data_IF_538713441931
#
_entry.id   IF_538713441931
#
_cell.length_a   1.000
_cell.length_b   1.000
_cell.length_c   1.000
_cell.angle_alpha   90.00
_cell.angle_beta   90.00
_cell.angle_gamma   90.00
#
_symmetry.space_group_name_H-M   'P 1'
#
loop_
_entity.id
_entity.type
_entity.pdbx_description
1 polymer ?
#
# COMPACT_ATOMS: atom_id res chain seq x y z
N UNK A 1 -15.68 107.33 29.54
CA UNK A 1 -15.12 107.23 28.35
C UNK A 1 -14.57 105.79 28.49
N UNK A 2 -15.17 105.15 27.47
CA UNK A 2 -15.03 103.98 27.11
C UNK A 2 -14.41 102.53 28.20
N UNK A 3 -15.74 102.01 28.20
CA UNK A 3 -15.84 100.29 28.02
C UNK A 3 -14.74 99.38 27.06
N UNK A 4 -14.52 98.24 27.50
CA UNK A 4 -14.32 96.97 27.64
C UNK A 4 -13.74 96.18 29.62
N UNK A 5 -13.94 95.79 30.08
CA UNK A 5 -14.36 94.04 29.93
C UNK A 5 -13.13 93.60 29.36
N UNK A 6 -12.92 92.44 30.33
CA UNK A 6 -13.65 91.19 30.56
C UNK A 6 -12.76 90.25 31.35
N UNK A 7 -13.75 89.44 32.12
CA UNK A 7 -13.38 88.68 32.95
C UNK A 7 -12.25 86.68 32.72
N UNK A 8 -11.37 86.47 33.16
CA UNK A 8 -11.38 85.38 34.01
C UNK A 8 -11.77 83.65 33.11
N UNK A 9 -10.60 83.06 33.78
CA UNK A 9 -11.02 81.50 34.02
C UNK A 9 -10.21 80.77 32.82
N UNK A 10 -9.52 80.10 34.02
CA UNK A 10 -8.61 78.82 33.94
C UNK A 10 -9.85 77.63 33.03
N UNK A 11 -9.45 76.89 32.38
CA UNK A 11 -9.52 75.79 31.59
C UNK A 11 -8.68 74.65 32.32
N UNK A 12 -8.96 73.78 33.06
CA UNK A 12 -8.98 72.75 33.79
C UNK A 12 -9.16 71.56 32.13
N UNK A 13 -7.95 70.88 31.56
CA UNK A 13 -7.98 70.17 30.59
C UNK A 13 -8.64 68.36 31.13
N UNK A 14 -9.49 67.93 30.58
CA UNK A 14 -9.85 66.79 31.14
C UNK A 14 -9.43 66.28 29.53
N UNK A 15 -8.22 65.29 30.19
CA UNK A 15 -7.97 64.25 29.44
C UNK A 15 -9.12 62.83 29.35
N UNK A 16 -9.35 62.68 28.10
CA UNK A 16 -10.51 61.52 27.92
C UNK A 16 -9.19 60.27 26.99
N UNK A 17 -9.73 59.69 28.03
CA UNK A 17 -8.82 57.79 27.86
C UNK A 17 -10.02 57.31 27.03
N UNK A 18 -9.75 57.27 26.40
CA UNK A 18 -10.53 56.67 24.77
C UNK A 18 -9.37 54.77 25.08
N UNK A 19 -10.21 54.05 25.91
CA UNK A 19 -9.71 53.10 25.87
C UNK A 19 -10.19 52.24 24.38
N UNK A 20 -9.29 51.65 23.38
CA UNK A 20 -9.65 51.07 22.50
C UNK A 20 -9.64 49.36 23.34
N UNK A 21 -10.81 48.97 23.69
CA UNK A 21 -11.02 47.47 23.79
C UNK A 21 -10.79 46.64 22.77
N UNK A 22 -9.65 46.38 22.32
CA UNK A 22 -9.67 45.27 21.26
C UNK A 22 -9.94 43.74 22.00
N UNK A 23 -11.49 44.05 21.62
CA UNK A 23 -12.08 42.42 21.78
C UNK A 23 -11.30 41.54 20.80
N UNK A 24 -10.27 40.71 20.93
CA UNK A 24 -9.85 39.44 20.11
C UNK A 24 -11.08 38.35 20.05
N UNK A 25 -11.71 38.32 19.07
CA UNK A 25 -12.75 37.45 18.82
C UNK A 25 -12.00 36.50 18.79
N UNK A 26 -11.51 35.43 19.34
CA UNK A 26 -11.44 34.14 18.67
C UNK A 26 -12.39 33.38 18.39
N UNK A 27 -12.79 33.17 17.47
CA UNK A 27 -13.69 32.08 17.18
C UNK A 27 -13.61 30.82 17.56
N UNK A 28 -13.23 30.41 18.71
CA UNK A 28 -13.89 28.92 18.74
C UNK A 28 -14.92 28.21 18.34
N UNK A 29 -14.77 27.80 16.89
CA UNK A 29 -15.19 27.04 16.28
C UNK A 29 -14.19 25.67 16.59
N UNK A 30 -14.87 24.50 17.16
CA UNK A 30 -14.63 23.68 17.91
C UNK A 30 -14.04 23.02 16.67
N UNK A 31 -12.86 21.98 17.34
CA UNK A 31 -11.92 21.01 16.05
C UNK A 31 -13.23 20.28 15.57
N UNK A 32 -12.57 20.08 14.51
CA UNK A 32 -13.52 19.25 13.21
C UNK A 32 -13.83 17.63 14.22
N UNK A 33 -15.11 16.76 14.17
CA UNK A 33 -15.19 15.46 15.00
C UNK A 33 -15.66 14.43 13.78
N UNK A 34 -14.71 13.15 13.25
CA UNK A 34 -15.54 12.10 13.12
C UNK A 34 -15.31 10.79 14.22
N UNK A 35 -16.60 10.29 14.00
CA UNK A 35 -17.41 9.06 14.45
C UNK A 35 -16.94 7.73 13.64
N UNK A 36 -15.80 6.73 14.37
CA UNK A 36 -15.30 5.73 13.38
C UNK A 36 -15.73 4.80 14.18
N UNK A 37 -16.63 3.77 13.61
CA UNK A 37 -17.57 2.50 13.65
C UNK A 37 -17.04 1.30 13.13
N UNK A 38 -16.26 0.10 14.51
CA UNK A 38 -16.12 -0.88 13.87
C UNK A 38 -17.66 -1.95 13.97
N UNK A 39 -18.47 -1.92 13.32
CA UNK A 39 -19.55 -3.11 12.91
C UNK A 39 -19.18 -4.15 13.22
N UNK A 40 -18.02 -5.21 13.31
CA UNK A 40 -17.70 -6.34 13.15
C UNK A 40 -17.98 -6.75 14.86
N UNK A 41 -17.93 -7.98 15.06
CA UNK A 41 -17.49 -8.91 16.30
C UNK A 41 -16.37 -9.18 16.98
N UNK A 42 -15.08 -8.26 16.33
CA UNK A 42 -14.04 -8.70 15.93
C UNK A 42 -12.87 -7.35 16.33
N UNK A 43 -12.31 -7.23 16.93
CA UNK A 43 -11.16 -6.36 17.63
C UNK A 43 -10.48 -5.62 16.46
N UNK A 44 -10.38 -4.41 16.01
CA UNK A 44 -9.31 -4.18 14.99
C UNK A 44 -8.19 -3.25 15.27
N UNK A 45 -7.28 -3.86 15.97
CA UNK A 45 -5.85 -2.92 15.89
C UNK A 45 -4.87 -2.47 14.76
N UNK A 46 -4.58 -1.00 15.12
CA UNK A 46 -3.95 -0.49 14.16
C UNK A 46 -4.97 -0.42 12.65
N UNK A 47 -6.10 -0.09 12.71
CA UNK A 47 -7.02 0.14 11.20
C UNK A 47 -6.52 0.83 10.70
N UNK A 48 -6.21 0.43 9.23
CA UNK A 48 -5.99 1.77 8.34
C UNK A 48 -7.22 2.26 8.25
N UNK A 49 -7.34 4.13 8.39
CA UNK A 49 -8.44 4.65 8.17
C UNK A 49 -8.06 5.80 7.18
N UNK A 50 -8.52 6.34 6.25
CA UNK A 50 -8.66 7.06 5.39
C UNK A 50 -9.97 8.55 5.44
N UNK A 51 -9.49 9.88 5.13
CA UNK A 51 -10.24 10.81 5.05
C UNK A 51 -10.05 11.11 3.68
N UNK A 52 -10.90 11.62 2.87
CA UNK A 52 -10.74 12.72 1.36
C UNK A 52 -10.51 14.24 2.07
N UNK A 53 -9.89 14.67 1.22
CA UNK A 53 -9.95 15.93 1.60
C UNK A 53 -11.45 16.85 1.48
N UNK A 54 -12.18 16.24 0.94
CA UNK A 54 -13.16 16.75 0.29
C UNK A 54 -14.66 16.17 1.45
N UNK A 55 -14.10 15.46 2.38
CA UNK A 55 -15.03 14.60 3.45
C UNK A 55 -14.37 15.78 4.67
N UNK A 56 -13.61 15.99 4.52
CA UNK A 56 -13.21 17.11 5.63
C UNK A 56 -13.68 18.33 5.16
N UNK A 57 -13.52 18.81 4.19
CA UNK A 57 -13.92 19.77 3.39
C UNK A 57 -15.58 20.38 3.91
N UNK A 58 -16.13 18.73 3.41
CA UNK A 58 -17.71 18.89 3.41
C UNK A 58 -18.00 18.46 4.95
N UNK A 59 -17.21 18.83 6.40
CA UNK A 59 -17.12 18.91 7.62
C UNK A 59 -17.30 20.35 8.00
N UNK A 60 -16.14 20.80 7.39
CA UNK A 60 -15.39 22.26 8.32
C UNK A 60 -15.79 23.21 7.66
N UNK A 61 -16.38 23.24 6.23
CA UNK A 61 -15.60 24.05 5.40
C UNK A 61 -14.93 24.57 4.75
N UNK A 62 -14.54 24.31 3.39
CA UNK A 62 -13.19 24.59 2.63
C UNK A 62 -12.95 25.96 3.21
N UNK A 63 -13.54 27.37 3.78
CA UNK A 63 -12.24 28.47 4.40
C UNK A 63 -12.01 28.17 5.42
N UNK A 64 -12.11 26.86 6.43
CA UNK A 64 -11.39 26.43 7.57
C UNK A 64 -10.19 25.49 7.08
N UNK A 65 -9.82 25.30 6.03
CA UNK A 65 -8.52 24.65 4.99
C UNK A 65 -7.88 25.92 4.65
N UNK A 66 -6.93 26.23 4.96
CA UNK A 66 -6.28 27.53 4.74
C UNK A 66 -4.91 26.76 4.36
N UNK A 67 -4.28 27.19 2.64
CA UNK A 67 -3.50 26.98 2.44
C UNK A 67 -1.84 26.67 3.12
N UNK A 68 -1.54 25.83 3.39
CA UNK A 68 -0.41 25.08 4.13
C UNK A 68 -0.53 24.49 5.11
N UNK A 69 -2.08 24.17 5.52
CA UNK A 69 -2.37 23.57 6.95
C UNK A 69 -2.31 22.34 6.65
N UNK A 70 -2.04 21.35 7.50
CA UNK A 70 -2.22 19.59 7.58
C UNK A 70 -2.95 19.62 8.30
N UNK A 71 -4.08 18.73 7.82
CA UNK A 71 -5.12 17.96 8.98
C UNK A 71 -4.44 16.09 10.04
N UNK A 72 -4.46 16.83 11.47
CA UNK A 72 -3.88 15.81 12.39
C UNK A 72 -4.92 15.49 13.29
N UNK A 73 -5.25 13.83 13.31
CA UNK A 73 -6.52 13.51 13.57
C UNK A 73 -5.97 13.03 15.62
N UNK A 74 -6.83 13.58 16.22
CA UNK A 74 -6.79 13.28 17.33
C UNK A 74 -7.74 12.17 18.58
N UNK A 75 -7.44 11.21 18.78
CA UNK A 75 -8.14 10.70 20.12
C UNK A 75 -7.72 10.70 21.58
N UNK A 76 -8.88 10.69 22.27
CA UNK A 76 -8.67 11.16 23.54
C UNK A 76 -7.43 12.32 23.79
N UNK A 77 -7.24 13.36 23.29
CA UNK A 77 -6.40 14.29 23.32
C UNK A 77 -4.69 13.68 22.83
N UNK A 78 -4.43 12.64 22.30
CA UNK A 78 -3.20 12.29 21.84
C UNK A 78 -3.15 12.12 20.15
N UNK A 79 -2.47 12.11 19.16
CA UNK A 79 -2.23 12.50 17.77
C UNK A 79 -2.37 10.93 17.74
N UNK A 80 -3.15 10.66 16.55
CA UNK A 80 -2.95 9.61 16.49
C UNK A 80 -1.83 9.07 14.87
N UNK A 81 -0.65 8.11 14.98
CA UNK A 81 -0.25 7.77 13.54
C UNK A 81 -0.47 8.26 12.27
N UNK A 82 -0.23 9.15 11.50
CA UNK A 82 -0.69 9.85 10.43
C UNK A 82 -0.22 10.59 9.66
N UNK A 83 -0.47 10.74 8.29
CA UNK A 83 0.22 11.02 6.79
C UNK A 83 -0.40 11.88 6.81
N UNK A 84 -0.19 13.03 5.29
CA UNK A 84 -1.24 14.03 4.55
C UNK A 84 -0.56 12.88 3.47
N UNK A 85 -1.33 12.57 2.39
CA UNK A 85 -1.25 12.09 0.91
C UNK A 85 -1.14 13.17 -0.33
N UNK A 86 -0.10 13.53 -0.53
CA UNK A 86 -0.88 14.52 -2.09
C UNK A 86 -0.45 13.41 -3.63
N UNK A 87 -1.81 12.87 -4.18
CA UNK A 87 -1.81 11.41 -4.68
C UNK A 87 -1.78 12.17 -6.46
N UNK A 88 -1.81 13.42 -6.60
CA UNK A 88 -2.04 13.37 -8.12
C UNK A 88 -0.39 13.78 -8.28
N UNK A 89 -0.36 15.03 -7.20
CA UNK A 89 1.61 15.37 -7.32
C UNK A 89 1.03 16.71 -7.56
N UNK A 90 -0.46 17.52 -7.75
CA UNK A 90 0.11 18.79 -7.95
C UNK A 90 0.67 20.02 -6.19
N UNK A 91 1.24 19.19 -5.41
CA UNK A 91 1.90 20.06 -4.05
C UNK A 91 1.13 20.12 -2.87
N UNK A 92 -0.32 19.97 -3.21
CA UNK A 92 -1.73 19.71 -2.12
C UNK A 92 -1.70 18.47 -1.38
N UNK A 93 -2.40 18.29 -0.18
CA UNK A 93 -2.37 17.38 -0.08
C UNK A 93 -4.21 16.81 -0.76
N UNK A 94 -4.29 15.59 -0.80
CA UNK A 94 -5.75 14.89 -0.81
C UNK A 94 -6.18 14.14 -0.17
N UNK A 95 -5.84 13.38 0.84
CA UNK A 95 -5.67 12.44 1.84
C UNK A 95 -5.30 12.35 2.97
N UNK A 96 -6.23 12.32 4.10
CA UNK A 96 -5.69 12.11 5.44
C UNK A 96 -5.59 10.35 5.76
N UNK A 97 -4.52 9.91 5.74
CA UNK A 97 -3.98 8.20 6.27
C UNK A 97 -3.61 8.16 7.87
N UNK A 98 -4.60 7.22 8.63
CA UNK A 98 -4.23 7.24 9.80
C UNK A 98 -4.44 5.81 10.26
N UNK A 99 -3.58 5.73 11.77
CA UNK A 99 -3.82 4.85 12.17
C UNK A 99 -4.74 4.12 13.32
N UNK A 100 -6.23 3.36 14.47
CA UNK A 100 -6.90 3.89 14.68
C UNK A 100 -6.95 2.33 15.43
N UNK A 101 -7.19 2.53 16.66
CA UNK A 101 -7.40 0.97 17.69
C UNK A 101 -9.06 0.90 17.59
N UNK A 102 -10.27 0.15 17.20
CA UNK A 102 -11.35 -0.07 17.43
C UNK A 102 -11.97 -1.48 18.22
N UNK A 103 -12.19 -1.30 19.07
CA UNK A 103 -12.50 -2.47 19.91
C UNK A 103 -14.19 -2.77 19.05
N UNK A 104 -13.75 -4.66 19.22
CA UNK A 104 -15.77 -5.03 18.45
C UNK A 104 -16.22 -4.35 18.82
N UNK A 105 -17.61 -3.93 17.84
CA UNK A 105 -19.12 -3.29 18.09
C UNK A 105 -18.90 -2.24 18.60
N UNK A 106 -17.82 -1.35 18.53
CA UNK A 106 -17.63 0.13 19.48
C UNK A 106 -17.74 1.19 18.24
N UNK A 107 -17.50 2.61 19.02
CA UNK A 107 -17.16 3.58 18.26
C UNK A 107 -16.32 4.69 18.86
N UNK A 108 -15.53 5.14 18.51
CA UNK A 108 -14.81 6.03 18.62
C UNK A 108 -15.02 7.46 17.79
N UNK A 109 -14.59 8.38 18.67
CA UNK A 109 -14.51 10.07 17.99
C UNK A 109 -13.38 10.39 18.10
N UNK A 110 -13.14 11.02 16.96
CA UNK A 110 -11.84 11.43 16.54
C UNK A 110 -12.33 12.74 16.74
N UNK A 111 -10.56 14.18 16.96
CA UNK A 111 -10.78 15.35 16.61
C UNK A 111 -9.46 15.68 15.77
N UNK A 112 -10.15 16.50 14.37
CA UNK A 112 -8.95 16.80 13.56
C UNK A 112 -8.31 18.21 13.87
N UNK A 113 -7.03 18.37 14.17
CA UNK A 113 -6.41 19.74 14.07
C UNK A 113 -5.51 20.09 13.17
N UNK A 114 -6.18 21.21 12.64
CA UNK A 114 -4.85 21.80 11.60
C UNK A 114 -4.03 22.59 12.18
N UNK A 115 -2.99 22.25 11.55
CA UNK A 115 -1.74 22.37 11.68
C UNK A 115 -0.64 22.71 11.05
N UNK A 116 0.52 23.96 10.82
CA UNK A 116 1.46 24.37 10.04
C UNK A 116 2.62 23.14 10.00
N UNK A 117 3.17 23.01 8.84
CA UNK A 117 3.95 21.80 8.43
C UNK A 117 4.74 21.61 9.33
N UNK A 118 5.60 22.65 9.80
CA UNK A 118 6.65 22.67 11.09
C UNK A 118 6.06 21.93 12.32
N UNK A 119 4.69 22.13 12.84
CA UNK A 119 3.81 21.33 14.24
C UNK A 119 3.59 19.96 13.57
N UNK A 120 3.74 19.35 12.17
CA UNK A 120 3.21 18.38 12.25
C UNK A 120 3.86 17.44 12.78
N UNK A 121 3.18 16.46 13.50
CA UNK A 121 4.10 15.74 14.72
C UNK A 121 5.05 14.75 14.04
N UNK A 122 6.19 14.40 14.01
CA UNK A 122 6.72 13.14 13.99
C UNK A 122 6.27 11.52 14.30
N UNK A 123 6.29 11.02 13.64
CA UNK A 123 5.46 9.79 13.50
C UNK A 123 6.48 8.57 13.29
N UNK A 124 6.81 7.71 13.66
CA UNK A 124 8.03 6.53 13.47
C UNK A 124 7.72 5.68 11.84
N UNK A 125 8.70 5.90 11.44
CA UNK A 125 8.16 5.54 10.01
C UNK A 125 7.92 3.71 10.28
N UNK A 126 6.94 3.08 9.68
CA UNK A 126 6.84 1.87 9.62
C UNK A 126 6.53 0.96 8.56
N UNK A 127 6.54 2.08 7.46
CA UNK A 127 6.44 1.42 5.69
C UNK A 127 7.39 1.94 5.07
N UNK A 128 7.90 1.04 4.47
CA UNK A 128 9.18 1.77 3.87
C UNK A 128 9.04 1.18 1.84
N UNK A 129 9.33 1.97 0.80
CA UNK A 129 9.27 1.73 -0.14
C UNK A 129 10.61 1.99 -1.01
N UNK A 130 11.34 0.88 -1.66
CA UNK A 130 12.89 0.90 -2.43
C UNK A 130 12.83 0.38 -3.83
N UNK A 131 13.60 1.51 -4.15
CA UNK A 131 13.62 0.94 -5.75
C UNK A 131 15.47 1.37 -5.87
N UNK A 132 16.29 0.50 -5.38
CA UNK A 132 17.74 0.92 -5.70
C UNK A 132 18.00 0.42 -7.12
N UNK A 133 18.58 1.66 -7.89
CA UNK A 133 19.35 1.00 -9.36
C UNK A 133 20.57 1.67 -9.12
N UNK A 134 21.47 0.73 -9.46
CA UNK A 134 22.97 1.01 -10.04
C UNK A 134 22.98 1.31 -11.05
N UNK A 135 23.46 2.51 -11.55
CA UNK A 135 24.00 3.92 -11.89
C UNK A 135 25.30 4.23 -11.84
N UNK A 136 26.08 4.76 -12.60
CA UNK A 136 27.80 5.13 -13.01
C UNK A 136 28.35 4.64 -11.43
N UNK A 137 27.89 3.04 -11.07
CA UNK A 137 28.68 2.75 -9.79
C UNK A 137 28.12 2.91 -8.61
N UNK A 138 27.22 3.33 -8.27
CA UNK A 138 26.21 3.92 -7.11
C UNK A 138 24.35 3.25 -7.54
N UNK A 139 24.52 2.95 -6.03
CA UNK A 139 23.22 2.11 -5.92
C UNK A 139 22.34 3.50 -5.41
N UNK A 140 21.34 4.18 -6.65
CA UNK A 140 20.66 5.50 -5.74
C UNK A 140 18.93 5.06 -5.84
N UNK A 141 18.08 5.37 -4.79
CA UNK A 141 16.78 5.23 -4.99
C UNK A 141 16.09 6.05 -5.85
N UNK A 142 15.60 5.29 -6.63
CA UNK A 142 14.60 6.04 -7.59
C UNK A 142 12.64 5.76 -7.48
N UNK A 143 12.27 7.58 -7.51
CA UNK A 143 10.98 7.59 -7.08
C UNK A 143 10.44 7.02 -8.81
N UNK A 144 11.16 7.16 -10.10
CA UNK A 144 10.87 7.00 -11.11
C UNK A 144 11.42 6.40 -12.12
N UNK A 145 10.99 4.82 -12.65
CA UNK A 145 12.11 4.71 -13.85
C UNK A 145 10.98 3.66 -15.01
N UNK A 146 11.12 4.23 -16.23
CA UNK A 146 10.68 3.49 -17.53
C UNK A 146 11.68 2.91 -18.14
N UNK A 147 11.13 1.61 -18.65
CA UNK A 147 12.00 0.91 -19.40
C UNK A 147 11.24 -0.01 -20.96
N UNK A 148 12.07 0.14 -21.94
CA UNK A 148 11.50 -0.21 -23.32
C UNK A 148 11.63 -1.46 -23.18
N UNK A 149 11.06 -2.30 -24.18
CA UNK A 149 11.09 -3.61 -24.18
C UNK A 149 12.28 -4.03 -24.14
N UNK A 150 13.46 -3.75 -25.54
CA UNK A 150 14.78 -3.77 -25.50
C UNK A 150 15.29 -3.63 -24.32
N UNK A 151 15.19 -2.89 -23.55
CA UNK A 151 15.86 -2.89 -22.06
C UNK A 151 15.83 -3.87 -20.79
N UNK A 152 15.15 -5.04 -21.26
CA UNK A 152 14.52 -5.99 -20.64
C UNK A 152 14.45 -7.61 -21.64
N UNK A 153 14.94 -8.56 -20.92
CA UNK A 153 15.28 -8.73 -19.53
C UNK A 153 16.23 -8.01 -19.10
N UNK A 154 16.63 -7.83 -18.09
CA UNK A 154 18.20 -7.47 -17.10
C UNK A 154 18.48 -8.44 -16.03
N UNK A 155 19.59 -8.73 -16.29
CA UNK A 155 20.31 -10.00 -15.98
C UNK A 155 20.39 -9.85 -13.97
N UNK A 156 20.06 -10.66 -13.36
CA UNK A 156 20.52 -10.42 -11.74
C UNK A 156 21.53 -10.19 -11.08
N UNK A 157 21.64 -9.04 -10.45
CA UNK A 157 22.32 -7.84 -10.01
C UNK A 157 23.56 -7.43 -11.17
N UNK A 158 22.61 -6.77 -12.16
CA UNK A 158 23.63 -6.06 -13.21
C UNK A 158 22.95 -4.36 -13.19
N UNK A 159 21.88 -4.84 -12.77
CA UNK A 159 21.19 -2.94 -12.61
C UNK A 159 20.18 -2.73 -11.20
N UNK A 160 19.65 -3.80 -10.83
CA UNK A 160 18.70 -3.62 -9.66
C UNK A 160 19.33 -4.29 -8.50
N UNK A 161 18.89 -3.59 -7.19
CA UNK A 161 19.46 -3.92 -6.35
C UNK A 161 18.78 -5.26 -5.42
N UNK A 162 17.58 -5.26 -5.73
CA UNK A 162 17.03 -6.00 -5.51
C UNK A 162 16.09 -6.87 -6.34
N UNK A 163 16.55 -6.65 -7.53
CA UNK A 163 15.60 -7.20 -9.06
C UNK A 163 14.66 -6.34 -9.32
N UNK A 164 14.25 -5.32 -9.01
CA UNK A 164 13.16 -4.59 -8.66
C UNK A 164 12.67 -3.87 -7.43
N UNK A 165 11.30 -2.86 -7.57
CA UNK A 165 11.37 -2.55 -6.20
C UNK A 165 10.49 -3.44 -5.16
N UNK A 166 11.14 -2.76 -3.92
CA UNK A 166 10.74 -3.97 -2.73
C UNK A 166 9.79 -2.74 -1.62
N UNK A 167 8.95 -3.17 -1.04
CA UNK A 167 8.38 -2.77 0.10
C UNK A 167 7.97 -3.64 1.18
N UNK A 168 8.05 -2.60 2.41
CA UNK A 168 7.72 -3.43 3.59
C UNK A 168 6.90 -2.88 4.65
N UNK A 169 6.64 -3.35 5.64
CA UNK A 169 6.04 -2.50 6.59
C UNK A 169 6.77 -3.11 8.02
N UNK A 170 6.62 -2.85 9.36
CA UNK A 170 6.93 -3.80 10.61
C UNK A 170 6.66 -4.77 10.57
N UNK A 171 5.82 -5.71 10.17
CA UNK A 171 5.07 -7.38 9.83
C UNK A 171 5.68 -7.77 8.99
N UNK A 172 5.85 -7.43 7.38
CA UNK A 172 6.17 -8.26 6.20
C UNK A 172 6.60 -7.37 5.41
N UNK A 173 7.54 -7.85 4.13
CA UNK A 173 7.84 -7.16 3.21
C UNK A 173 7.96 -8.12 1.68
N UNK A 174 7.75 -7.26 0.66
CA UNK A 174 7.53 -8.24 -0.28
C UNK A 174 8.35 -7.46 -1.55
N UNK A 175 8.61 -7.67 -2.68
CA UNK A 175 9.49 -7.74 -3.72
C UNK A 175 8.99 -7.54 -5.21
N UNK A 176 8.66 -7.30 -6.55
CA UNK A 176 8.42 -7.07 -7.66
C UNK A 176 9.38 -7.11 -8.39
N UNK A 177 9.57 -8.36 -9.25
CA UNK A 177 10.29 -8.44 -10.48
C UNK A 177 10.15 -7.40 -11.33
N UNK A 178 11.04 -6.69 -11.44
CA UNK A 178 10.41 -5.22 -12.85
C UNK A 178 12.04 -5.86 -13.82
N UNK A 179 12.54 -6.66 -13.39
CA UNK A 179 13.82 -6.78 -14.78
C UNK A 179 13.21 -8.22 -15.90
N UNK A 180 11.56 -7.84 -16.02
CA UNK A 180 10.69 -8.53 -16.90
C UNK A 180 10.16 -9.87 -16.51
N UNK A 181 10.64 -10.61 -15.39
CA UNK A 181 10.29 -11.29 -15.13
C UNK A 181 8.56 -11.39 -14.55
N UNK A 182 8.29 -10.52 -13.94
CA UNK A 182 6.73 -10.18 -13.19
C UNK A 182 6.73 -10.93 -12.35
N UNK A 183 7.05 -12.06 -11.76
CA UNK A 183 6.73 -12.55 -10.46
C UNK A 183 6.31 -11.63 -8.78
N UNK A 184 6.18 -12.20 -8.44
CA UNK A 184 5.85 -11.38 -6.79
C UNK A 184 7.02 -12.37 -5.41
N UNK A 185 7.84 -11.69 -4.54
CA UNK A 185 8.65 -12.15 -3.75
C UNK A 185 7.87 -12.04 -2.76
N UNK A 186 8.28 -12.80 -1.51
CA UNK A 186 8.14 -12.69 -0.06
C UNK A 186 9.20 -12.48 1.15
N UNK A 187 9.32 -11.64 2.05
CA UNK A 187 10.58 -11.13 2.85
C UNK A 187 9.96 -11.24 4.28
N UNK A 188 10.08 -12.34 4.99
CA UNK A 188 9.91 -12.54 6.58
C UNK A 188 10.72 -11.99 7.38
N UNK A 189 9.95 -11.50 7.89
CA UNK A 189 10.60 -10.43 8.68
C UNK A 189 10.39 -10.37 10.01
N UNK A 190 11.99 -10.53 10.87
CA UNK A 190 11.92 -11.15 12.22
C UNK A 190 12.13 -9.76 13.46
N UNK A 191 12.31 -8.68 12.62
CA UNK A 191 12.45 -7.31 13.31
C UNK A 191 11.05 -6.35 12.53
N UNK A 192 10.08 -5.25 13.18
CA UNK A 192 9.51 -4.29 12.91
C UNK A 192 10.22 -3.16 12.29
N UNK A 193 11.81 -3.08 11.87
CA UNK A 193 12.13 -1.98 11.57
C UNK A 193 12.06 -2.07 9.85
N UNK A 194 12.53 -1.14 9.59
CA UNK A 194 12.84 -1.20 7.65
C UNK A 194 13.82 -1.33 7.55
N UNK A 195 14.55 -2.08 6.59
CA UNK A 195 15.04 -2.96 6.84
C UNK A 195 15.82 -2.86 5.14
N UNK A 196 15.06 -2.61 3.78
CA UNK A 196 14.91 -2.36 2.28
C UNK A 196 16.28 -1.93 2.27
N UNK A 197 16.67 -0.51 2.53
CA UNK A 197 17.67 0.19 2.73
C UNK A 197 19.02 -0.29 2.46
N UNK A 198 19.59 -1.32 3.13
CA UNK A 198 20.63 -2.08 3.01
C UNK A 198 20.49 -2.96 2.63
N UNK A 199 19.23 -3.63 2.42
CA UNK A 199 18.70 -4.87 1.79
C UNK A 199 19.64 -5.13 0.52
N UNK A 200 20.23 -6.08 0.28
CA UNK A 200 21.28 -6.33 -1.39
C UNK A 200 21.96 -5.45 -1.52
N UNK A 201 22.76 -4.98 -0.96
CA UNK A 201 23.42 -3.64 -0.75
C UNK A 201 25.24 -4.85 0.16
N UNK A 202 26.24 -4.80 -0.76
CA UNK A 202 27.63 -5.07 -0.12
C UNK A 202 27.87 -4.03 1.13
N UNK A 203 29.42 -4.73 1.63
CA UNK A 203 30.18 -3.66 2.66
C UNK A 203 30.41 -2.27 2.03
N UNK A 204 31.29 -2.48 0.70
CA UNK A 204 31.43 -2.00 -0.22
C UNK A 204 30.49 -1.02 -1.18
N UNK A 205 28.95 -1.11 -1.17
CA UNK A 205 28.33 -0.52 -1.55
C UNK A 205 27.75 -1.26 -3.23
N UNK A 206 28.18 -2.17 -3.13
CA UNK A 206 28.03 -3.07 -4.71
C UNK A 206 27.07 -3.77 -4.39
N UNK A 207 26.23 -4.20 -5.46
CA UNK A 207 24.99 -5.35 -5.65
C UNK A 207 25.07 -6.34 -4.91
N UNK A 208 24.85 -7.10 -4.08
CA UNK A 208 25.09 -8.38 -3.46
C UNK A 208 23.87 -9.12 -2.85
N UNK A 209 23.96 -11.06 -3.36
CA UNK A 209 22.77 -11.50 -2.77
C UNK A 209 22.74 -11.75 -1.45
N UNK A 210 22.64 -10.39 -0.34
CA UNK A 210 22.62 -10.89 0.62
C UNK A 210 21.23 -11.24 1.46
N UNK A 211 20.13 -11.13 0.80
CA UNK A 211 18.70 -11.21 1.29
C UNK A 211 18.41 -13.12 1.44
N UNK A 212 19.02 -14.11 0.34
CA UNK A 212 18.93 -15.45 0.55
C UNK A 212 18.82 -16.09 1.72
N UNK A 213 19.72 -15.34 2.62
CA UNK A 213 20.47 -16.00 3.88
C UNK A 213 19.60 -15.14 5.41
N UNK A 214 19.48 -15.71 6.37
CA UNK A 214 19.12 -15.37 7.42
C UNK A 214 19.72 -14.80 8.15
N UNK A 215 19.38 -13.11 8.34
CA UNK A 215 20.05 -11.82 8.34
C UNK A 215 19.27 -11.88 9.99
N UNK A 216 19.89 -10.66 11.02
CA UNK A 216 18.78 -10.14 11.95
C UNK A 216 17.46 -9.44 11.47
N UNK A 217 16.69 -8.58 10.34
CA UNK A 217 16.27 -8.15 9.85
C UNK A 217 15.27 -9.54 9.50
N UNK A 218 15.56 -10.18 8.73
CA UNK A 218 14.35 -11.36 8.12
C UNK A 218 15.53 -12.08 6.77
N UNK A 219 14.88 -12.78 6.15
CA UNK A 219 15.34 -13.31 4.65
C UNK A 219 14.06 -13.08 3.36
N UNK A 220 14.48 -12.77 2.03
CA UNK A 220 13.73 -13.80 1.37
C UNK A 220 13.70 -15.05 1.46
N UNK A 221 12.00 -15.41 1.55
CA UNK A 221 11.61 -16.83 2.30
C UNK A 221 11.02 -17.68 0.94
N UNK A 222 10.98 -16.90 -0.11
CA UNK A 222 9.92 -17.94 -1.25
C UNK A 222 10.61 -18.23 -2.48
N UNK A 223 10.71 -18.69 -3.07
CA UNK A 223 10.86 -19.49 -3.88
C UNK A 223 9.83 -19.40 -5.26
N UNK A 224 10.04 -18.55 -6.04
CA UNK A 224 9.48 -17.99 -6.93
C UNK A 224 9.61 -18.57 -7.99
N UNK A 225 10.47 -18.99 -8.68
CA UNK A 225 11.02 -19.38 -10.28
C UNK A 225 10.31 -18.58 -11.25
N UNK A 226 10.01 -19.71 -11.73
CA UNK A 226 8.90 -19.39 -13.38
C UNK A 226 7.15 -19.65 -12.97
N UNK A 227 6.90 -18.92 -11.74
CA UNK A 227 5.48 -18.89 -11.06
C UNK A 227 5.11 -17.53 -11.07
N UNK A 228 4.17 -17.02 -10.61
CA UNK A 228 3.16 -15.91 -10.55
C UNK A 228 3.96 -15.00 -9.27
N UNK A 229 4.53 -16.15 -8.43
CA UNK A 229 4.79 -15.69 -6.90
C UNK A 229 3.98 -15.45 -6.07
N UNK A 230 3.81 -14.33 -4.95
CA UNK A 230 2.44 -14.25 -3.84
C UNK A 230 1.83 -12.71 -4.52
N UNK A 231 0.34 -12.86 -5.36
CA UNK A 231 -0.10 -12.04 -5.94
C UNK A 231 0.12 -11.13 -7.19
N UNK A 232 1.14 -11.94 -8.18
CA UNK A 232 1.65 -11.83 -9.49
C UNK A 232 0.45 -11.88 -10.57
N UNK A 233 0.25 -10.95 -11.58
CA UNK A 233 -0.38 -11.17 -12.74
C UNK A 233 -0.35 -11.59 -14.01
N UNK A 234 -1.34 -11.94 -14.58
CA UNK A 234 -1.32 -12.83 -16.03
C UNK A 234 -2.56 -12.92 -16.71
N UNK A 235 -3.26 -12.86 -17.96
CA UNK A 235 -4.39 -13.37 -18.74
C UNK A 235 -4.28 -14.41 -19.23
N UNK A 236 -5.68 -15.13 -19.03
CA UNK A 236 -5.94 -16.08 -19.63
C UNK A 236 -6.44 -15.90 -21.74
N UNK A 237 -5.48 -16.31 -21.79
CA UNK A 237 -5.93 -16.32 -23.69
C UNK A 237 -5.81 -17.58 -24.28
N UNK A 238 -6.63 -17.81 -24.70
CA UNK A 238 -6.70 -19.43 -25.46
C UNK A 238 -6.78 -20.38 -24.75
N UNK A 239 -7.40 -20.17 -23.46
CA UNK A 239 -7.23 -20.99 -22.38
C UNK A 239 -5.77 -21.35 -22.15
N UNK A 240 -4.76 -20.73 -22.14
CA UNK A 240 -2.97 -20.45 -21.84
C UNK A 240 -3.18 -18.94 -20.56
N UNK A 241 -2.42 -19.46 -19.91
CA UNK A 241 -1.69 -18.14 -19.41
C UNK A 241 -0.89 -17.48 -19.97
N UNK A 242 -0.84 -16.14 -20.69
CA UNK A 242 0.17 -15.24 -20.72
C UNK A 242 0.36 -14.49 -19.72
N UNK A 243 1.80 -14.72 -19.28
CA UNK A 243 2.83 -13.58 -18.54
C UNK A 243 2.84 -12.16 -18.89
N UNK A 244 2.60 -11.40 -18.10
CA UNK A 244 3.08 -10.08 -18.08
C UNK A 244 4.35 -10.13 -18.38
N UNK A 245 5.14 -9.34 -19.08
CA UNK A 245 6.65 -9.69 -19.07
C UNK A 245 6.73 -11.18 -19.90
N UNK A 246 8.29 -11.00 -19.27
CA UNK A 246 9.14 -11.95 -20.14
C UNK A 246 9.77 -13.51 -19.41
N UNK A 247 10.27 -14.37 -19.63
CA UNK A 247 11.59 -15.13 -19.27
C UNK A 247 12.80 -14.57 -19.32
N UNK A 248 13.45 -14.56 -18.45
CA UNK A 248 14.94 -14.55 -18.56
C UNK A 248 15.50 -14.89 -19.55
N UNK A 249 15.36 -15.99 -19.86
CA UNK A 249 15.66 -16.36 -21.11
C UNK A 249 15.47 -16.33 -22.33
N UNK A 250 14.38 -15.57 -22.47
CA UNK A 250 13.60 -14.67 -23.74
C UNK A 250 14.96 -13.93 -24.24
N UNK A 251 14.73 -13.11 -25.35
CA UNK A 251 15.50 -12.27 -26.17
C UNK A 251 15.00 -10.56 -25.85
N UNK A 252 13.28 -10.67 -25.88
CA UNK A 252 12.56 -9.05 -25.57
C UNK A 252 11.61 -9.14 -24.93
N UNK A 253 10.81 -8.43 -24.41
CA UNK A 253 10.15 -8.18 -23.93
C UNK A 253 8.89 -8.16 -24.81
N UNK A 254 7.47 -8.82 -23.96
CA UNK A 254 6.37 -8.89 -24.49
C UNK A 254 5.64 -7.41 -24.23
N UNK A 255 6.04 -6.58 -23.56
CA UNK A 255 5.84 -5.46 -23.11
C UNK A 255 6.41 -4.04 -23.70
N UNK A 256 6.05 -2.92 -24.65
CA UNK A 256 6.64 -2.27 -25.20
C UNK A 256 7.42 -0.87 -24.73
N UNK A 257 6.86 -0.48 -23.07
CA UNK A 257 7.29 0.33 -22.22
C UNK A 257 6.64 -0.31 -20.48
N UNK A 258 7.75 -0.28 -19.63
CA UNK A 258 7.36 -0.76 -18.17
C UNK A 258 7.94 0.63 -17.18
N UNK A 259 6.75 0.98 -16.42
CA UNK A 259 7.25 2.09 -15.52
C UNK A 259 6.51 1.81 -14.26
N UNK A 260 7.82 2.30 -13.59
CA UNK A 260 7.68 2.56 -11.95
C UNK A 260 7.15 4.01 -11.54
N UNK A 261 6.59 4.21 -10.33
CA UNK A 261 6.62 5.53 -9.74
C UNK A 261 6.07 5.27 -8.49
N UNK A 262 7.00 5.96 -7.71
CA UNK A 262 6.21 6.00 -6.29
C UNK A 262 5.46 7.31 -5.97
N UNK A 263 4.33 6.89 -5.60
CA UNK A 263 3.11 7.72 -5.53
C UNK A 263 3.67 8.45 -3.95
N UNK A 264 3.48 7.82 -2.69
CA UNK A 264 4.14 8.26 -2.08
C UNK A 264 4.37 7.61 -0.72
N UNK A 265 5.44 8.04 -0.10
CA UNK A 265 5.61 6.70 1.57
C UNK A 265 5.60 7.70 2.50
N UNK A 266 5.31 7.28 3.52
CA UNK A 266 5.66 7.38 5.02
C UNK A 266 4.78 6.88 5.84
N UNK A 267 4.58 7.33 7.27
CA UNK A 267 4.74 6.83 8.41
C UNK A 267 3.88 5.55 8.54
N UNK A 268 3.23 5.91 8.12
CA UNK A 268 1.27 4.54 8.25
C UNK A 268 1.49 4.02 6.85
N UNK A 269 1.75 4.41 6.08
CA UNK A 269 1.40 3.79 4.50
C UNK A 269 2.00 4.45 3.39
N UNK A 270 2.24 3.37 2.61
CA UNK A 270 3.39 3.70 1.15
C UNK A 270 2.53 3.27 0.06
N UNK A 271 2.95 3.71 -1.26
CA UNK A 271 2.27 3.04 -2.22
C UNK A 271 2.90 3.40 -3.72
N UNK A 272 3.02 2.80 -4.87
CA UNK A 272 3.18 2.84 -5.75
C UNK A 272 2.85 2.12 -6.87
N UNK A 273 3.11 2.62 -8.26
CA UNK A 273 2.65 2.62 -9.74
C UNK A 273 3.27 1.39 -10.34
N UNK A 274 2.84 0.01 -11.06
CA UNK A 274 3.34 -0.13 -12.05
C UNK A 274 2.87 -0.07 -13.55
N UNK A 275 3.09 0.44 -14.37
CA UNK A 275 2.75 0.62 -15.68
C UNK A 275 3.42 -0.12 -16.50
N UNK A 276 2.04 -1.14 -17.68
CA UNK A 276 3.08 -1.57 -18.70
C UNK A 276 2.11 -1.48 -19.55
N UNK A 277 2.61 -1.15 -20.68
CA UNK A 277 2.15 -0.32 -22.23
C UNK A 277 2.24 -1.28 -23.36
N UNK A 278 1.74 -1.49 -23.88
CA UNK A 278 1.92 -2.57 -25.35
C UNK A 278 2.03 -3.70 -24.89
N UNK A 279 1.46 -4.17 -23.83
CA UNK A 279 1.56 -5.61 -23.71
C UNK A 279 1.18 -6.49 -24.57
N UNK A 280 1.99 -7.45 -25.31
CA UNK A 280 1.97 -8.28 -26.32
C UNK A 280 0.84 -9.65 -25.86
N UNK A 281 -0.25 -9.53 -26.10
CA UNK A 281 -1.20 -11.31 -25.54
C UNK A 281 -1.16 -12.08 -26.44
N UNK A 282 -0.74 -11.99 -27.68
CA UNK A 282 -0.50 -13.25 -28.62
C UNK A 282 -1.71 -12.78 -29.91
N UNK A 283 -2.44 -12.19 -29.27
CA UNK A 283 -3.90 -12.14 -30.06
C UNK A 283 -4.35 -10.47 -30.15
N UNK A 284 -3.09 -9.27 -29.08
CA UNK A 284 -3.69 -8.00 -29.10
C UNK A 284 -2.88 -7.76 -28.56
N UNK A 285 -2.92 -6.40 -27.96
CA UNK A 285 -2.33 -5.27 -26.77
C UNK A 285 -3.10 -5.05 -26.13
N UNK A 286 -3.18 -4.77 -24.80
CA UNK A 286 -3.54 -4.77 -23.71
C UNK A 286 -2.34 -3.86 -22.80
N UNK A 287 -2.78 -2.81 -21.97
CA UNK A 287 -2.46 -1.92 -20.83
C UNK A 287 -2.91 -2.37 -19.45
N UNK A 288 -1.92 -2.38 -18.44
CA UNK A 288 -1.95 -2.53 -17.36
C UNK A 288 -1.36 -1.63 -16.67
N UNK A 289 -2.23 -1.24 -15.18
CA UNK A 289 -1.61 -0.01 -14.47
C UNK A 289 -2.18 -0.70 -13.16
N UNK A 290 -1.09 -0.70 -12.13
CA UNK A 290 -1.25 -1.43 -11.00
C UNK A 290 -0.76 -0.67 -9.80
N UNK A 291 -1.58 -0.33 -9.00
CA UNK A 291 -0.97 0.34 -7.72
C UNK A 291 -1.36 -0.21 -6.57
N UNK A 292 -0.02 -0.10 -5.93
CA UNK A 292 0.52 -1.60 -4.56
C UNK A 292 0.54 -0.18 -3.50
N UNK A 293 -0.34 -0.46 -2.67
CA UNK A 293 -0.21 -0.29 -1.12
C UNK A 293 -0.02 -0.61 0.27
N UNK A 294 0.97 -0.35 0.80
CA UNK A 294 1.32 -1.08 1.94
C UNK A 294 0.91 -0.31 3.30
N UNK A 295 0.75 -1.04 4.21
CA UNK A 295 0.44 -0.27 5.56
C UNK A 295 0.90 -0.69 6.86
N UNK A 296 1.43 0.72 7.45
CA UNK A 296 1.77 -0.42 9.01
C UNK A 296 0.84 -1.49 9.73
N UNK A 297 1.51 -2.23 10.49
CA UNK A 297 0.52 -3.02 11.49
C UNK A 297 -0.06 -4.23 10.28
N UNK A 298 -0.12 -4.10 9.18
CA UNK A 298 -0.95 -4.89 8.43
C UNK A 298 -0.15 -6.09 8.21
N UNK A 299 -0.71 -7.52 7.42
CA UNK A 299 0.14 -8.59 6.86
C UNK A 299 -0.51 -8.62 5.67
N UNK A 300 -0.42 -7.88 5.31
CA UNK A 300 -1.00 -7.80 3.66
C UNK A 300 -0.95 -6.65 2.74
N UNK A 301 -0.96 -6.17 1.61
CA UNK A 301 -1.09 -5.21 0.93
C UNK A 301 -1.96 -5.21 -0.28
N UNK A 302 -2.38 -4.30 -0.90
CA UNK A 302 -3.32 -4.22 -1.79
C UNK A 302 -3.00 -3.72 -2.89
N UNK A 303 -3.85 -4.43 -3.91
CA UNK A 303 -3.34 -4.51 -5.57
C UNK A 303 -4.63 -3.37 -5.81
N UNK A 304 -4.51 -2.16 -6.59
CA UNK A 304 -5.43 -1.89 -7.32
C UNK A 304 -5.20 -1.91 -9.12
N UNK A 305 -5.41 -2.85 -9.89
CA UNK A 305 -5.34 -2.61 -11.20
C UNK A 305 -6.28 -2.50 -12.01
N UNK A 306 -5.97 -1.94 -13.06
CA UNK A 306 -6.81 -1.69 -14.01
C UNK A 306 -6.22 -2.12 -15.25
N UNK A 307 -6.85 -2.63 -16.05
CA UNK A 307 -6.71 -3.32 -17.52
C UNK A 307 -7.36 -2.75 -18.97
N UNK A 308 -6.83 -1.79 -19.66
CA UNK A 308 -7.30 -1.31 -20.71
C UNK A 308 -7.05 -2.58 -22.06
N UNK A 309 -7.48 -3.13 -22.58
CA UNK A 309 -7.59 -3.75 -23.26
C UNK A 309 -8.17 -3.66 -24.72
N UNK A 310 -7.94 -4.29 -25.90
CA UNK A 310 -8.47 -3.84 -27.32
C UNK A 310 -9.39 -5.18 -27.66
N UNK A 311 -9.63 -6.23 -26.71
CA UNK A 311 -10.37 -7.28 -26.65
C UNK A 311 -11.58 -7.25 -25.81
N UNK A 312 -12.39 -7.47 -25.85
CA UNK A 312 -13.60 -7.54 -25.22
C UNK A 312 -13.98 -8.56 -24.02
N UNK A 313 -13.34 -9.52 -23.77
CA UNK A 313 -13.29 -10.72 -22.46
C UNK A 313 -11.85 -11.16 -21.99
N UNK A 314 -11.25 -10.02 -20.59
CA UNK A 314 -10.05 -10.73 -20.37
C UNK A 314 -10.54 -10.76 -18.99
N UNK A 315 -10.21 -12.49 -19.16
CA UNK A 315 -9.79 -12.98 -17.87
C UNK A 315 -8.34 -12.64 -17.23
N UNK A 316 -8.82 -11.81 -16.15
CA UNK A 316 -7.00 -11.34 -15.47
C UNK A 316 -6.75 -12.93 -14.41
N UNK A 317 -5.52 -12.88 -14.41
CA UNK A 317 -5.53 -14.07 -13.29
C UNK A 317 -4.08 -13.55 -12.56
N UNK A 318 -4.49 -13.95 -11.08
CA UNK A 318 -3.75 -13.57 -9.84
C UNK A 318 -2.79 -15.19 -9.50
N UNK A 319 -1.80 -15.12 -9.53
CA UNK A 319 -1.23 -16.30 -8.77
C UNK A 319 -0.97 -16.74 -7.46
N UNK A 320 -0.89 -17.71 -7.01
CA UNK A 320 -0.26 -18.02 -5.70
C UNK A 320 0.76 -18.96 -5.99
N UNK A 321 2.35 -19.33 -6.13
CA UNK A 321 3.54 -19.99 -6.07
C UNK A 321 2.76 -21.10 -5.18
N UNK A 322 3.12 -22.70 -6.04
CA UNK A 322 3.09 -24.07 -5.33
C UNK A 322 4.56 -24.82 -5.47
N UNK A 323 5.24 -23.87 -5.81
CA UNK A 323 6.82 -24.46 -5.47
C UNK A 323 6.55 -24.73 -3.65
N UNK A 324 7.30 -26.19 -3.71
CA UNK A 324 7.12 -27.19 -2.45
C UNK A 324 5.72 -27.30 -1.65
N UNK A 325 4.71 -26.69 -1.95
CA UNK A 325 3.19 -26.67 -1.50
C UNK A 325 2.90 -28.47 -1.97
N UNK A 326 2.53 -29.08 -1.03
CA UNK A 326 2.16 -30.45 -0.65
C UNK A 326 0.61 -30.79 -0.21
N UNK A 327 0.11 -29.28 0.02
CA UNK A 327 -1.76 -29.31 0.30
C UNK A 327 -2.35 -28.89 -0.47
N UNK A 328 -3.65 -29.08 -0.59
CA UNK A 328 -4.62 -28.28 -1.83
C UNK A 328 -4.62 -26.85 -1.73
N UNK A 329 -5.13 -25.93 -2.32
CA UNK A 329 -5.42 -24.58 -1.63
C UNK A 329 -6.74 -24.56 -1.11
N UNK A 330 -6.88 -23.63 -0.33
CA UNK A 330 -8.48 -23.43 0.26
C UNK A 330 -9.46 -22.45 -0.19
N UNK A 331 -10.15 -22.63 -0.94
CA UNK A 331 -11.13 -21.64 -1.02
C UNK A 331 -12.05 -21.29 -0.04
N UNK A 332 -12.10 -19.94 0.70
CA UNK A 332 -12.58 -19.50 2.01
C UNK A 332 -14.00 -18.77 1.28
N UNK A 333 -14.99 -19.06 0.93
CA UNK A 333 -16.20 -18.56 0.68
C UNK A 333 -17.43 -18.51 1.32
N UNK A 334 -17.29 -19.05 2.56
CA UNK A 334 -17.87 -18.98 3.92
C UNK A 334 -17.96 -17.94 4.84
N UNK A 335 -16.53 -16.78 4.57
CA UNK A 335 -16.63 -16.00 5.43
C UNK A 335 -17.38 -14.93 5.74
N UNK A 336 -17.70 -14.19 4.41
CA UNK A 336 -18.15 -13.06 3.88
C UNK A 336 -19.68 -13.45 2.78
N UNK A 337 -20.54 -12.21 2.40
CA UNK A 337 -21.18 -12.43 1.75
C UNK A 337 -21.09 -12.00 0.04
N UNK A 338 -19.75 -11.45 0.42
CA UNK A 338 -19.75 -10.58 -1.06
C UNK A 338 -17.67 -10.55 -1.57
N UNK A 339 -16.97 -11.23 -0.24
CA UNK A 339 -15.81 -11.53 -0.84
C UNK A 339 -15.21 -13.16 -0.29
N UNK A 340 -14.05 -13.80 -1.03
CA UNK A 340 -13.59 -14.71 -0.49
C UNK A 340 -12.23 -14.56 -0.63
N UNK A 341 -11.95 -15.84 0.15
CA UNK A 341 -10.36 -15.82 0.42
C UNK A 341 -10.01 -17.03 -0.53
N UNK A 342 -8.69 -17.34 -0.78
CA UNK A 342 -7.88 -17.96 -1.69
C UNK A 342 -6.63 -18.32 -0.87
N UNK A 343 -5.91 -19.31 -0.48
CA UNK A 343 -5.14 -19.54 0.78
C UNK A 343 -4.14 -20.54 0.23
N UNK A 344 -3.49 -20.88 0.37
CA UNK A 344 -2.15 -21.71 0.93
C UNK A 344 -1.40 -22.10 2.13
N UNK A 345 -0.64 -22.81 2.86
CA UNK A 345 -0.48 -23.14 4.04
C UNK A 345 0.86 -24.40 4.27
N UNK A 346 1.78 -24.29 3.97
CA UNK A 346 2.83 -25.23 4.11
C UNK A 346 4.01 -24.67 4.21
N UNK A 347 5.12 -25.53 4.48
CA UNK A 347 6.54 -25.44 4.28
C UNK A 347 6.97 -24.87 3.09
N UNK A 348 7.16 -23.82 2.55
CA UNK A 348 7.04 -23.53 1.08
C UNK A 348 8.27 -22.90 1.13
N UNK A 349 9.42 -22.45 1.81
CA UNK A 349 10.48 -22.21 1.96
C UNK A 349 11.41 -22.81 0.90
N UNK A 350 13.34 -22.55 0.47
CA UNK A 350 13.98 -23.04 -0.23
C UNK A 350 13.91 -24.64 0.91
N UNK A 351 14.39 -24.86 1.57
CA UNK A 351 14.75 -25.58 2.50
C UNK A 351 13.46 -26.49 3.30
N UNK A 352 12.48 -25.92 3.21
CA UNK A 352 11.37 -26.36 3.70
C UNK A 352 11.18 -26.44 5.20
N UNK A 353 11.45 -24.99 5.83
CA UNK A 353 11.96 -25.30 6.91
C UNK A 353 11.31 -24.50 7.74
N UNK A 354 10.35 -23.63 7.27
CA UNK A 354 9.20 -22.89 8.02
C UNK A 354 7.73 -23.17 7.53
N UNK A 355 7.15 -23.03 8.22
CA UNK A 355 5.44 -22.56 7.72
C UNK A 355 5.17 -20.88 6.98
N UNK A 356 5.11 -21.27 5.65
CA UNK A 356 4.46 -20.07 5.24
C UNK A 356 3.13 -20.52 4.51
N UNK A 357 2.48 -19.22 5.53
CA UNK A 357 0.53 -18.73 4.96
C UNK A 357 0.58 -17.56 3.53
N UNK A 358 -0.07 -18.10 2.65
CA UNK A 358 -0.35 -16.97 1.50
C UNK A 358 -1.49 -16.96 1.02
N UNK A 359 -1.90 -16.03 0.55
CA UNK A 359 -3.51 -15.76 0.69
C UNK A 359 -3.76 -14.38 -0.10
N UNK A 360 -5.22 -15.01 -0.61
CA UNK A 360 -5.55 -13.35 -1.83
C UNK A 360 -6.97 -13.37 -1.21
N UNK A 361 -7.47 -12.40 -1.08
CA UNK A 361 -8.30 -11.65 -0.89
C UNK A 361 -9.00 -10.85 -1.72
N UNK A 362 -10.19 -11.21 -2.21
CA UNK A 362 -11.10 -10.37 -3.32
C UNK A 362 -12.68 -11.03 -3.83
N UNK A 363 -13.39 -9.53 -4.58
CA UNK A 363 -14.73 -9.27 -4.54
C UNK A 363 -15.34 -10.98 -5.02
N UNK A 364 -15.90 -11.34 -4.80
CA UNK A 364 -16.69 -12.35 -5.06
C UNK A 364 -17.30 -12.56 -6.47
N UNK A 365 -17.75 -10.91 -6.78
CA UNK A 365 -18.39 -10.20 -7.96
C UNK A 365 -17.55 -10.92 -9.92
N UNK A 366 -16.24 -10.51 -9.36
CA UNK A 366 -15.45 -11.00 -10.41
C UNK A 366 -14.60 -12.65 -10.58
N UNK A 367 -15.09 -13.17 -9.24
CA UNK A 367 -13.78 -14.44 -9.17
C UNK A 367 -15.01 -15.32 -10.16
N UNK A 368 -14.08 -16.35 -10.73
CA UNK A 368 -14.89 -17.38 -11.91
C UNK A 368 -14.31 -18.85 -11.45
N UNK A 369 -13.45 -19.23 -10.77
CA UNK A 369 -12.42 -20.58 -10.73
C UNK A 369 -11.38 -19.91 -10.53
N UNK A 370 -10.39 -20.87 -10.19
CA UNK A 370 -9.31 -21.55 -9.74
C UNK A 370 -8.65 -22.36 -10.93
N UNK A 371 -7.61 -22.66 -11.45
CA UNK A 371 -6.74 -23.67 -11.99
C UNK A 371 -5.34 -23.52 -11.41
N UNK A 372 -4.24 -25.17 -11.69
CA UNK A 372 -3.33 -25.23 -11.43
C UNK A 372 -2.62 -25.02 -12.61
N UNK A 373 -1.12 -24.04 -12.65
CA UNK A 373 -0.17 -24.10 -14.00
C UNK A 373 0.32 -25.12 -13.91
N UNK A 374 1.00 -25.85 -14.92
CA UNK A 374 2.35 -27.02 -15.45
C UNK A 374 3.15 -26.48 -14.33
N UNK A 375 3.69 -28.03 -13.85
CA UNK A 375 4.87 -27.96 -12.95
C UNK A 375 6.23 -27.77 -13.91
N UNK A 376 6.13 -27.49 -15.38
CA UNK A 376 7.36 -27.15 -15.96
C UNK A 376 6.82 -26.63 -17.63
N UNK A 377 7.79 -25.94 -18.02
CA UNK A 377 7.24 -25.38 -19.65
C UNK A 377 7.82 -23.84 -19.96
N UNK A 378 7.13 -23.53 -21.06
CA UNK A 378 8.00 -22.24 -21.36
C UNK A 378 7.00 -21.43 -21.19
N UNK A 379 5.79 -21.25 -20.45
CA UNK A 379 4.76 -20.08 -19.69
C UNK A 379 4.95 -19.96 -18.50
N UNK A 380 3.95 -19.88 -17.56
CA UNK A 380 3.53 -19.10 -16.57
C UNK A 380 3.60 -21.09 -15.66
N UNK A 381 4.34 -20.98 -14.85
CA UNK A 381 4.43 -22.73 -14.11
C UNK A 381 4.53 -22.64 -12.68
N UNK A 382 4.13 -23.66 -12.11
CA UNK A 382 4.54 -23.55 -10.32
C UNK A 382 3.31 -22.64 -9.61
N UNK A 383 1.84 -22.54 -10.19
CA UNK A 383 1.25 -21.47 -9.60
C UNK A 383 -0.34 -22.27 -9.62
N UNK A 384 -0.87 -21.72 -8.39
CA UNK A 384 -2.09 -21.60 -8.47
C UNK A 384 -2.44 -20.45 -9.09
N UNK A 385 -3.69 -20.23 -10.09
CA UNK A 385 -4.20 -19.13 -11.07
C UNK A 385 -5.44 -19.08 -11.06
N UNK A 386 -5.73 -18.12 -9.86
CA UNK A 386 -7.16 -17.58 -9.33
C UNK A 386 -7.30 -16.65 -10.68
N UNK A 387 -9.04 -16.69 -11.23
CA UNK A 387 -9.13 -16.38 -12.53
C UNK A 387 -10.83 -15.29 -12.00
N UNK A 388 -10.43 -14.11 -13.08
CA UNK A 388 -11.28 -13.18 -12.73
C UNK A 388 -12.15 -12.61 -14.09
N UNK A 389 -13.39 -12.60 -13.91
CA UNK A 389 -13.76 -12.14 -14.73
C UNK A 389 -13.74 -10.11 -14.60
N UNK A 390 -13.21 -9.38 -15.50
CA UNK A 390 -13.25 -7.75 -15.09
C UNK A 390 -14.50 -7.58 -16.29
N UNK A 391 -15.39 -6.90 -15.33
CA UNK A 391 -16.33 -6.34 -15.59
C UNK A 391 -16.70 -4.86 -16.16
N UNK A 392 -17.07 -4.19 -16.34
CA UNK A 392 -17.31 -2.75 -16.51
C UNK A 392 -16.22 -1.65 -16.87
N UNK A 393 -15.34 -1.21 -15.97
CA UNK A 393 -14.23 0.01 -16.56
C UNK A 393 -13.25 -1.19 -16.33
N UNK A 394 -13.40 -2.26 -16.48
CA UNK A 394 -11.89 -3.51 -16.16
C UNK A 394 -10.93 -3.38 -15.31
N UNK A 395 -11.15 -3.16 -13.50
CA UNK A 395 -10.41 -3.05 -12.74
C UNK A 395 -11.14 -4.25 -12.17
N UNK A 396 -10.17 -4.62 -10.75
CA UNK A 396 -10.26 -5.34 -9.91
C UNK A 396 -9.12 -5.01 -8.71
N UNK A 397 -9.62 -4.81 -7.54
CA UNK A 397 -8.97 -4.77 -6.32
C UNK A 397 -8.63 -5.89 -5.67
N UNK A 398 -7.66 -6.48 -5.08
CA UNK A 398 -7.45 -7.64 -4.78
C UNK A 398 -6.12 -7.35 -3.23
N UNK A 399 -6.44 -8.32 -1.90
CA UNK A 399 -5.47 -8.18 -1.11
C UNK A 399 -4.71 -9.50 -1.45
N UNK A 400 -3.39 -9.12 -1.04
CA UNK A 400 -2.02 -10.13 -1.02
C UNK A 400 -1.41 -10.19 0.57
N UNK A 401 -1.87 -11.74 0.96
CA UNK A 401 -1.37 -11.42 2.51
C UNK A 401 -0.39 -12.94 2.57
N UNK A 402 0.27 -12.58 3.63
CA UNK A 402 1.14 -13.56 4.12
C UNK A 402 1.47 -13.96 5.59
N UNK A 403 1.80 -14.90 6.18
CA UNK A 403 2.14 -15.27 7.58
C UNK A 403 3.41 -16.07 7.38
N UNK A 404 4.53 -15.81 8.39
CA UNK A 404 5.52 -16.45 8.58
C UNK A 404 5.57 -16.95 9.80
N UNK A 405 5.75 -18.37 10.00
CA UNK A 405 6.06 -19.41 11.43
C UNK A 405 7.10 -18.55 12.41
N UNK A 406 8.37 -17.80 11.60
CA UNK A 406 9.02 -17.51 12.75
C UNK A 406 8.96 -15.61 12.99
N UNK A 407 7.71 -15.17 12.36
CA UNK A 407 7.48 -13.76 12.72
C UNK A 407 6.59 -13.90 13.86
N UNK A 408 5.50 -14.81 13.36
CA UNK A 408 4.35 -15.11 14.51
C UNK A 408 4.57 -16.77 14.84
N UNK A 409 4.41 -17.34 15.71
CA UNK A 409 4.55 -18.93 15.73
C UNK A 409 3.27 -19.92 15.92
N UNK A 410 2.31 -18.76 15.82
CA UNK A 410 0.99 -18.87 15.49
C UNK A 410 0.46 -19.07 13.96
N UNK A 411 1.38 -18.35 13.21
CA UNK A 411 1.72 -19.14 11.78
C UNK A 411 1.82 -20.57 11.19
N UNK A 412 2.81 -21.05 12.46
CA UNK A 412 2.76 -22.73 12.34
C UNK A 412 1.58 -23.58 12.36
N UNK A 413 0.30 -23.30 12.80
CA UNK A 413 -1.05 -23.48 12.86
C UNK A 413 -1.60 -23.25 11.36
N UNK A 414 -2.37 -24.10 10.54
CA UNK A 414 -2.98 -24.08 9.49
C UNK A 414 -4.03 -23.86 10.02
N UNK A 415 -4.97 -24.12 11.22
CA UNK A 415 -6.02 -23.60 12.19
C UNK A 415 -6.21 -22.38 12.18
N UNK A 416 -5.09 -21.84 12.63
CA UNK A 416 -4.83 -20.27 13.10
C UNK A 416 -4.87 -19.61 12.07
N UNK A 417 -3.88 -19.52 10.95
CA UNK A 417 -4.39 -19.40 9.45
C UNK A 417 -5.10 -18.78 8.50
N UNK A 418 -6.09 -20.37 9.17
CA UNK A 418 -7.87 -19.95 8.66
C UNK A 418 -8.20 -19.08 9.24
N UNK A 419 -8.57 -18.96 10.46
CA UNK A 419 -9.29 -18.06 11.36
C UNK A 419 -8.86 -16.72 10.94
N UNK A 420 -6.78 -16.62 10.91
CA UNK A 420 -6.72 -15.50 9.96
C UNK A 420 -7.14 -15.02 9.28
N UNK A 421 -7.09 -15.51 8.30
CA UNK A 421 -7.72 -15.16 6.62
C UNK A 421 -9.35 -14.90 7.08
N UNK A 422 -10.28 -15.80 7.46
CA UNK A 422 -11.71 -15.63 7.83
C UNK A 422 -11.44 -13.58 8.46
N UNK A 423 -10.69 -13.63 9.37
CA UNK A 423 -10.91 -12.05 10.04
C UNK A 423 -10.61 -11.15 9.09
N UNK A 424 -9.52 -11.84 8.41
CA UNK A 424 -8.88 -10.52 7.34
C UNK A 424 -9.71 -10.34 6.27
N UNK A 425 -10.36 -11.14 5.61
CA UNK A 425 -12.06 -11.07 4.75
C UNK A 425 -13.00 -10.22 5.18
N UNK A 426 -13.05 -10.67 6.51
CA UNK A 426 -13.93 -9.79 6.74
C UNK A 426 -14.05 -8.16 7.16
N UNK A 427 -12.97 -8.02 7.66
CA UNK A 427 -12.09 -6.81 8.10
C UNK A 427 -11.98 -5.96 6.63
N UNK A 428 -11.85 -6.27 5.53
CA UNK A 428 -11.85 -6.25 4.21
C UNK A 428 -13.22 -5.82 3.36
N UNK A 429 -14.10 -6.56 3.96
CA UNK A 429 -15.48 -6.98 3.47
C UNK A 429 -16.33 -5.70 3.60
N UNK A 430 -16.01 -5.68 5.21
CA UNK A 430 -16.80 -4.54 6.17
C UNK A 430 -15.68 -3.63 6.56
N UNK A 431 -15.54 -2.23 5.53
CA UNK A 431 -14.43 -1.29 6.13
C UNK A 431 -15.68 -0.36 7.52
N UNK A 432 -14.14 0.18 8.11
CA UNK A 432 -15.12 0.97 9.37
C UNK A 432 -15.71 2.20 8.59
N UNK A 433 -16.90 2.34 9.32
CA UNK A 433 -17.65 3.29 8.84
C UNK A 433 -17.27 4.71 9.79
N UNK A 434 -17.36 5.91 8.29
CA UNK A 434 -16.63 7.34 9.14
C UNK A 434 -18.18 8.15 8.92
N UNK A 435 -18.26 9.13 10.09
CA UNK A 435 -19.38 9.83 10.34
C UNK A 435 -19.13 11.17 10.39
#
# INVERSE_FOLDING_TARGET
MNIPASFSRTFFSAAVLAGFLFSACSTDTPDPEFTLTNSLSIDREEEPVVLTRDAIIDKVGEAQINDGLLPVPYLNGKALSSQVDDIDGDGEWDELAFLVNLDAESSQTITLQLVEEDAYPDFTTRTNVRFGVLDDGEITNREQLSMTADELPVGMFERFQMDGPAWENDKVGFRQYIDGRNGRDLYGKKSPQMALDTVGISDEGGLEDNYHVMLPWGRDILAVGNSLGLGGLAILRNNKPVRLGIRIDDERSNIDTTTYELLYEGPVRSSFRLSYEGWNTGTGKADLVNDVTIWAGQYRYTNTVHLESSNPVDTLLVGLVNIHNQTDPVVLDDATENYTAFYTHDQQGYDREWYIGMGLIFPDASYLDYRRAPDSGPGVTNSFLTMFELEGEKSLEYEAVAGWGVSDENFRDSSYFRNFMAEETRKVATPVIIE
#
